data_IF_517634075689
#
_entry.id   IF_517634075689
#
_cell.length_a   1.000
_cell.length_b   1.000
_cell.length_c   1.000
_cell.angle_alpha   90.00
_cell.angle_beta   90.00
_cell.angle_gamma   90.00
#
_symmetry.space_group_name_H-M   'P 1'
#
loop_
_entity.id
_entity.type
_entity.pdbx_description
1 polymer ?
#
# COMPACT_ATOMS: atom_id res chain seq x y z
N UNK A 1 1.58 18.87 60.92
CA UNK A 1 2.61 19.46 59.93
C UNK A 1 2.95 19.32 59.02
N UNK A 2 3.23 19.80 57.98
CA UNK A 2 3.89 19.66 56.78
C UNK A 2 4.91 19.32 56.41
N UNK A 3 5.69 18.23 55.77
CA UNK A 3 6.78 18.50 55.23
C UNK A 3 6.59 17.63 53.71
N UNK A 4 6.76 18.29 52.79
CA UNK A 4 6.99 18.30 51.03
C UNK A 4 7.65 17.34 51.23
N UNK A 5 7.07 16.78 50.14
CA UNK A 5 6.72 16.60 48.75
C UNK A 5 7.68 17.11 48.19
N UNK A 6 8.76 16.33 47.31
CA UNK A 6 9.28 16.89 45.98
C UNK A 6 10.00 15.10 44.97
N UNK A 7 8.72 14.44 44.47
CA UNK A 7 9.44 13.63 44.06
C UNK A 7 9.09 13.70 42.47
N UNK A 8 10.16 14.11 41.39
CA UNK A 8 10.54 14.68 40.53
C UNK A 8 11.19 13.48 39.57
N UNK A 9 10.40 12.56 39.10
CA UNK A 9 11.17 11.53 38.19
C UNK A 9 10.47 12.58 36.69
N UNK A 10 11.82 12.90 36.55
CA UNK A 10 11.32 13.55 35.07
C UNK A 10 11.09 11.68 34.26
N UNK A 11 9.97 11.53 33.77
CA UNK A 11 9.57 9.88 32.70
C UNK A 11 9.98 11.06 31.40
N UNK A 12 10.77 10.28 30.81
CA UNK A 12 11.45 11.01 29.46
C UNK A 12 10.08 10.55 28.49
N UNK A 13 8.92 10.79 28.15
CA UNK A 13 7.93 10.56 27.21
C UNK A 13 8.54 10.86 25.83
N UNK A 14 9.63 9.90 25.37
CA UNK A 14 9.74 9.58 24.01
C UNK A 14 8.69 9.63 23.49
N UNK A 15 8.16 10.45 22.62
CA UNK A 15 6.92 10.54 22.06
C UNK A 15 7.55 9.89 20.57
N UNK A 16 7.59 8.79 20.12
CA UNK A 16 7.89 8.16 18.98
C UNK A 16 6.56 8.30 18.13
N UNK A 17 6.75 9.69 17.47
CA UNK A 17 6.32 10.37 16.40
C UNK A 17 6.40 9.17 14.89
N UNK A 18 6.34 7.99 14.94
CA UNK A 18 6.22 7.31 14.44
C UNK A 18 5.62 7.67 12.92
N UNK A 19 6.27 7.88 11.67
CA UNK A 19 5.44 8.50 10.34
C UNK A 19 4.22 7.31 10.28
N UNK A 20 3.43 8.02 10.40
CA UNK A 20 2.25 7.04 10.99
C UNK A 20 1.81 6.84 8.85
N UNK A 21 1.89 5.67 9.05
CA UNK A 21 1.36 4.79 7.65
C UNK A 21 -0.24 5.33 7.76
N UNK A 22 -0.68 5.82 6.65
CA UNK A 22 -1.90 5.64 6.30
C UNK A 22 -2.82 4.85 5.78
N UNK A 23 -4.03 4.51 5.93
CA UNK A 23 -4.85 3.25 5.84
C UNK A 23 -4.99 2.40 4.61
N UNK A 24 -4.37 1.64 4.77
CA UNK A 24 -3.84 1.04 3.23
C UNK A 24 -5.09 0.99 2.02
N UNK A 25 -6.37 0.62 3.10
CA UNK A 25 -7.87 0.53 2.23
C UNK A 25 -7.96 2.07 1.46
N UNK A 26 -7.92 2.71 2.26
CA UNK A 26 -8.05 4.36 1.95
C UNK A 26 -6.92 4.81 0.74
N UNK A 27 -5.55 4.63 0.63
CA UNK A 27 -4.61 4.34 -0.42
C UNK A 27 -5.65 3.91 -1.55
N UNK A 28 -5.63 2.28 -1.06
CA UNK A 28 -6.23 1.78 -2.77
C UNK A 28 -7.16 2.28 -3.13
N UNK A 29 -7.98 2.59 -2.63
CA UNK A 29 -9.10 3.71 -2.79
C UNK A 29 -9.11 4.59 -3.65
N UNK A 30 -8.38 5.47 -3.07
CA UNK A 30 -7.84 6.65 -4.08
C UNK A 30 -7.15 6.59 -4.88
N UNK A 31 -6.08 5.78 -5.39
CA UNK A 31 -5.01 5.37 -6.37
C UNK A 31 -5.30 4.45 -7.18
N UNK A 32 -5.83 3.62 -6.60
CA UNK A 32 -5.44 1.85 -7.45
C UNK A 32 -6.97 1.78 -8.09
N UNK A 33 -7.93 2.14 -7.02
CA UNK A 33 -9.37 1.37 -7.29
C UNK A 33 -9.89 1.57 -9.24
N UNK A 34 -9.18 2.71 -9.92
CA UNK A 34 -9.74 3.01 -11.07
C UNK A 34 -9.39 2.10 -11.96
N UNK A 35 -8.38 1.80 -12.03
CA UNK A 35 -6.96 0.46 -12.75
C UNK A 35 -8.03 -1.31 -11.98
N UNK A 36 -7.43 -1.33 -11.05
CA UNK A 36 -7.64 -2.46 -10.15
C UNK A 36 -9.04 -2.48 -9.88
N UNK A 37 -10.01 -1.76 -10.09
CA UNK A 37 -11.09 -2.09 -9.11
C UNK A 37 -11.21 -1.88 -7.89
N UNK A 38 -12.20 -1.95 -7.12
CA UNK A 38 -12.60 -2.05 -5.62
C UNK A 38 -12.70 -3.56 -5.23
N UNK A 39 -12.99 -4.51 -6.01
CA UNK A 39 -12.75 -5.67 -5.81
C UNK A 39 -11.02 -6.59 -6.34
N UNK A 40 -10.60 -5.41 -6.49
CA UNK A 40 -8.75 -6.06 -7.37
C UNK A 40 -8.86 -7.04 -8.55
N UNK A 41 -10.61 -6.97 -9.16
CA UNK A 41 -10.23 -7.62 -10.53
C UNK A 41 -9.88 -7.25 -11.46
N UNK A 42 -9.63 -5.74 -11.61
CA UNK A 42 -8.81 -5.14 -12.85
C UNK A 42 -10.00 -4.85 -13.61
N UNK A 43 -11.58 -5.56 -13.73
CA UNK A 43 -12.36 -5.07 -14.37
C UNK A 43 -13.12 -3.78 -15.15
N UNK A 44 -12.43 -2.92 -15.04
CA UNK A 44 -12.68 -1.71 -15.04
C UNK A 44 -12.19 -1.29 -16.49
N UNK A 45 -12.27 -0.38 -17.08
CA UNK A 45 -12.51 -0.02 -18.68
C UNK A 45 -10.84 0.17 -18.73
N UNK A 46 -10.11 0.87 -17.73
CA UNK A 46 -8.70 1.65 -17.92
C UNK A 46 -8.08 -0.17 -17.78
N UNK A 47 -8.37 -1.40 -16.57
CA UNK A 47 -7.92 -1.83 -16.39
C UNK A 47 -7.66 -3.17 -17.29
N UNK A 48 -8.62 -3.14 -17.98
CA UNK A 48 -8.81 -4.33 -19.06
C UNK A 48 -8.05 -3.43 -20.39
N UNK A 49 -8.19 -2.44 -20.75
CA UNK A 49 -7.25 -2.20 -21.82
C UNK A 49 -5.91 -1.97 -21.34
N UNK A 50 -5.22 -1.88 -20.10
CA UNK A 50 -3.72 -2.28 -19.90
C UNK A 50 -3.37 -3.90 -19.00
N UNK A 51 -4.44 -4.51 -19.63
CA UNK A 51 -4.24 -5.71 -19.13
C UNK A 51 -4.12 -6.17 -17.11
N UNK A 52 -4.33 -5.23 -16.46
CA UNK A 52 -4.50 -5.69 -14.99
C UNK A 52 -4.72 -7.04 -14.74
N UNK A 53 -4.00 -7.41 -13.79
CA UNK A 53 -4.63 -9.09 -13.23
C UNK A 53 -5.71 -8.75 -12.55
N UNK A 54 -6.68 -10.25 -12.32
CA UNK A 54 -7.41 -10.59 -11.67
C UNK A 54 -6.73 -11.03 -10.22
N UNK A 55 -6.69 -10.27 -8.78
CA UNK A 55 -5.77 -10.09 -7.87
C UNK A 55 -6.74 -11.32 -6.93
N UNK A 56 -7.90 -11.29 -7.03
CA UNK A 56 -8.64 -12.34 -6.63
C UNK A 56 -8.17 -14.17 -7.15
N UNK A 57 -7.61 -13.84 -7.89
CA UNK A 57 -7.07 -15.79 -8.45
C UNK A 57 -6.28 -15.72 -7.49
N UNK A 58 -5.96 -17.00 -6.99
CA UNK A 58 -5.06 -17.69 -6.38
C UNK A 58 -3.66 -17.78 -7.41
N UNK A 59 -3.38 -18.08 -8.44
CA UNK A 59 -2.30 -18.71 -9.54
C UNK A 59 -1.65 -17.33 -9.80
N UNK A 60 -2.93 -15.97 -9.95
CA UNK A 60 -2.60 -14.56 -10.02
C UNK A 60 -1.26 -13.52 -8.50
N UNK A 61 -1.97 -14.17 -7.66
CA UNK A 61 -1.31 -13.85 -6.82
C UNK A 61 0.17 -14.81 -6.22
N UNK A 62 0.00 -15.84 -6.66
CA UNK A 62 1.24 -17.05 -6.26
C UNK A 62 2.32 -16.49 -7.53
N UNK A 63 1.92 -15.87 -8.34
CA UNK A 63 2.80 -15.33 -9.71
C UNK A 63 3.65 -13.97 -9.16
N UNK A 64 2.87 -12.90 -8.83
CA UNK A 64 3.48 -11.99 -8.28
C UNK A 64 4.17 -11.77 -7.13
N UNK A 65 5.33 -11.68 -6.52
CA UNK A 65 6.05 -11.62 -5.12
C UNK A 65 5.59 -10.11 -4.46
N UNK A 66 5.93 -9.76 -3.35
CA UNK A 66 5.76 -8.35 -2.64
C UNK A 66 6.63 -7.91 -3.16
N UNK A 67 7.71 -8.04 -3.30
CA UNK A 67 8.68 -6.72 -3.68
C UNK A 67 8.32 -6.65 -5.16
N UNK A 68 7.57 -7.59 -5.81
CA UNK A 68 7.38 -7.23 -7.38
C UNK A 68 6.28 -5.83 -7.39
N UNK A 69 5.00 -6.09 -6.73
CA UNK A 69 4.12 -4.99 -6.29
C UNK A 69 4.97 -4.09 -5.63
N UNK A 70 5.81 -4.17 -4.56
CA UNK A 70 6.10 -2.79 -4.08
C UNK A 70 6.65 -2.00 -5.18
N UNK A 71 7.59 -2.46 -6.13
CA UNK A 71 8.39 -1.57 -6.91
C UNK A 71 7.69 -1.52 -8.03
N UNK A 72 6.41 -2.40 -8.57
CA UNK A 72 5.28 -1.89 -9.78
C UNK A 72 4.70 -0.37 -8.90
N UNK A 73 4.33 -0.50 -7.55
CA UNK A 73 3.59 0.85 -7.48
C UNK A 73 5.07 1.98 -7.14
N UNK A 74 5.74 1.94 -6.41
CA UNK A 74 7.44 2.79 -6.25
C UNK A 74 7.33 3.38 -7.58
N UNK A 75 7.96 2.49 -8.54
CA UNK A 75 8.50 2.97 -9.87
C UNK A 75 7.64 2.67 -11.46
N UNK A 76 6.62 2.28 -11.15
CA UNK A 76 5.74 2.09 -12.05
C UNK A 76 6.09 1.06 -12.80
N UNK A 77 4.84 0.50 -13.87
CA UNK A 77 5.12 -1.40 -14.84
C UNK A 77 4.90 -1.02 -15.97
N UNK A 78 6.10 -1.46 -16.58
CA UNK A 78 6.30 -1.23 -17.82
C UNK A 78 5.98 -2.65 -18.78
N UNK A 79 5.46 -2.99 -19.35
CA UNK A 79 5.03 -4.55 -20.46
C UNK A 79 6.55 -4.55 -21.37
N UNK A 80 6.86 -5.62 -21.96
CA UNK A 80 8.07 -6.22 -22.56
C UNK A 80 8.37 -5.41 -23.33
N UNK A 81 7.34 -4.76 -24.52
CA UNK A 81 7.60 -3.98 -25.11
C UNK A 81 7.53 -2.30 -24.92
N UNK A 82 7.94 -1.44 -23.61
CA UNK A 82 8.44 -0.44 -23.16
C UNK A 82 7.32 0.22 -22.85
N UNK A 83 6.16 -0.12 -22.89
CA UNK A 83 4.51 0.76 -23.04
C UNK A 83 4.35 0.54 -21.49
N UNK A 84 4.16 1.79 -20.85
CA UNK A 84 3.84 2.00 -19.42
C UNK A 84 2.27 1.31 -19.07
N UNK A 85 2.45 0.83 -18.32
CA UNK A 85 1.26 -0.38 -18.06
C UNK A 85 0.53 0.83 -16.68
N UNK A 86 1.62 1.07 -15.65
CA UNK A 86 1.15 1.62 -14.11
C UNK A 86 2.33 2.74 -13.94
N UNK A 87 1.58 3.65 -13.57
CA UNK A 87 2.49 4.72 -13.56
C UNK A 87 3.03 4.91 -11.89
N UNK A 88 4.30 4.95 -11.71
CA UNK A 88 4.37 5.26 -10.12
C UNK A 88 3.29 6.26 -8.90
N UNK A 89 3.22 5.76 -8.19
CA UNK A 89 2.08 5.95 -7.40
C UNK A 89 3.15 7.03 -6.19
N UNK A 90 2.54 8.07 -6.99
CA UNK A 90 3.16 10.05 -5.96
C UNK A 90 2.86 10.06 -4.28
N UNK A 91 3.39 10.17 -3.91
CA UNK A 91 3.04 10.96 -2.62
C UNK A 91 2.90 9.77 -1.43
N UNK A 92 3.42 8.58 -1.83
CA UNK A 92 2.74 7.20 -0.81
C UNK A 92 4.26 6.77 -0.32
N UNK A 93 4.37 6.60 1.05
CA UNK A 93 5.60 6.73 1.38
C UNK A 93 6.04 5.15 1.52
N UNK A 94 7.49 4.53 1.86
CA UNK A 94 7.50 3.07 1.23
C UNK A 94 7.37 2.20 2.82
N UNK A 95 6.33 2.49 3.64
CA UNK A 95 5.55 1.83 4.63
C UNK A 95 4.19 1.83 4.14
N UNK A 96 3.45 2.88 3.47
CA UNK A 96 2.04 2.91 2.87
C UNK A 96 2.42 1.77 1.92
N UNK A 97 3.17 2.04 0.94
CA UNK A 97 3.47 1.03 -0.08
C UNK A 97 3.37 -0.48 0.18
N UNK A 98 3.99 -0.82 1.15
CA UNK A 98 3.83 -2.36 1.80
C UNK A 98 2.84 -2.52 2.50
N UNK A 99 2.03 -1.76 2.99
CA UNK A 99 0.89 -2.09 3.54
C UNK A 99 0.00 -2.09 2.28
N UNK A 100 -0.24 -1.23 1.38
CA UNK A 100 -1.21 -1.58 0.17
C UNK A 100 -0.98 -3.01 -0.36
N UNK A 101 0.51 -3.68 -0.74
CA UNK A 101 1.00 -4.30 -1.21
C UNK A 101 0.50 -5.89 -0.48
N UNK A 102 0.24 -5.38 1.15
CA UNK A 102 -0.04 -6.24 2.20
C UNK A 102 -2.37 -6.46 1.51
N UNK A 103 -2.64 -5.49 1.69
CA UNK A 103 -3.91 -5.02 1.66
C UNK A 103 -4.61 -5.46 -0.02
N UNK A 104 -3.34 -5.90 -1.41
CA UNK A 104 -3.77 -6.79 -2.55
C UNK A 104 -3.74 -8.15 -2.26
N UNK A 105 -3.34 -8.45 -0.91
CA UNK A 105 -3.15 -9.92 -0.34
C UNK A 105 -4.47 -10.15 0.16
N UNK A 106 -5.11 -9.47 0.37
CA UNK A 106 -6.60 -9.56 1.27
C UNK A 106 -7.60 -10.07 0.07
N UNK A 107 -7.46 -9.77 -1.48
CA UNK A 107 -8.46 -10.48 -2.56
C UNK A 107 -8.26 -11.76 -2.81
N UNK A 108 -7.28 -12.33 -2.34
CA UNK A 108 -7.31 -13.72 -2.91
C UNK A 108 -8.45 -14.59 -2.12
N UNK A 109 -8.94 -15.19 -3.23
CA UNK A 109 -10.02 -16.27 -2.58
C UNK A 109 -9.76 -17.26 -2.67
#
# INVERSE_FOLDING_TARGET
>A
MKKFILTTIILTMLSAQGLRAEDAKTIYDRDCTKCHGADGKGETKMGKKLGAKDYSDPKVQAAITDEAGFKAIKEGFKSKEDKVLMKPSEGVSDADIKAVVAYLRTFKK
#
